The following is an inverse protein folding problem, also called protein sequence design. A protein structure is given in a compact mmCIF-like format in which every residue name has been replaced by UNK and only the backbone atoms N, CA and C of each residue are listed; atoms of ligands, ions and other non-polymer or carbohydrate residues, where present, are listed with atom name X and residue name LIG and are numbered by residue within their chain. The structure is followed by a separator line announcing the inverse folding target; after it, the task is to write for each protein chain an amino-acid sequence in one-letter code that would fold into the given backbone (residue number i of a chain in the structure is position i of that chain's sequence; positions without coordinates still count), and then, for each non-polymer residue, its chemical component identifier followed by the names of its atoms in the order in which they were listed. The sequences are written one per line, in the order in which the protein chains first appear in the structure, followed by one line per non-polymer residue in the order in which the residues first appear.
data_IF_799722946128
#
_entry.id   IF_799722946128
#
_cell.length_a   1.000
_cell.length_b   1.000
_cell.length_c   1.000
_cell.angle_alpha   90.00
_cell.angle_beta   90.00
_cell.angle_gamma   90.00
#
_symmetry.space_group_name_H-M   'P 1'
#
loop_
_entity.id
_entity.type
_entity.pdbx_description
1 polymer ?
#
# COMPACT_ATOMS: atom_id res chain seq x y z
N UNK A 1 10.15 16.54 7.99
CA UNK A 1 10.87 17.24 8.84
C UNK A 1 10.75 16.85 9.99
N UNK A 2 11.80 16.49 10.51
CA UNK A 2 12.41 16.38 12.46
C UNK A 2 13.83 15.32 12.12
N UNK A 3 14.50 16.29 12.35
CA UNK A 3 16.12 15.31 13.02
C UNK A 3 17.02 14.36 12.55
N UNK A 4 17.42 14.92 11.00
CA UNK A 4 18.63 14.33 10.95
C UNK A 4 19.86 15.02 10.47
N UNK A 5 20.31 15.44 11.89
CA UNK A 5 21.49 17.05 12.03
C UNK A 5 23.23 15.55 12.30
N UNK A 6 23.89 16.11 11.59
CA UNK A 6 25.33 15.53 11.70
C UNK A 6 26.15 14.98 12.83
N UNK A 7 26.75 13.89 12.68
CA UNK A 7 28.13 13.60 13.08
C UNK A 7 28.75 13.02 11.82
N UNK A 8 29.91 13.55 11.00
CA UNK A 8 30.94 13.85 11.07
C UNK A 8 32.04 12.29 11.01
N UNK A 9 32.89 12.68 9.82
CA UNK A 9 34.26 12.79 9.57
C UNK A 9 35.38 12.19 10.61
N UNK A 10 35.43 10.94 10.23
CA UNK A 10 37.34 10.55 10.54
C UNK A 10 38.19 9.62 9.74
N UNK A 11 38.81 10.76 8.56
CA UNK A 11 40.20 10.67 8.58
C UNK A 11 40.45 9.45 8.52
N UNK A 12 41.10 8.98 7.05
CA UNK A 12 42.53 7.67 6.97
C UNK A 12 43.80 7.79 7.70
N UNK A 13 43.85 7.12 8.18
CA UNK A 13 45.46 7.12 8.56
C UNK A 13 45.80 5.88 8.80
N UNK A 14 46.49 5.49 7.64
CA UNK A 14 46.95 4.04 7.63
C UNK A 14 48.69 4.47 8.31
N UNK A 15 48.70 3.05 9.17
CA UNK A 15 49.66 2.54 9.92
C UNK A 15 49.68 1.00 9.34
N UNK A 16 51.46 0.80 8.80
CA UNK A 16 51.43 -0.40 8.66
C UNK A 16 52.28 -0.58 10.16
N UNK A 17 52.26 -1.97 10.95
CA UNK A 17 52.75 -2.45 11.79
C UNK A 17 53.18 -4.25 11.85
N UNK A 18 54.42 -4.36 11.69
CA UNK A 18 54.86 -5.69 11.75
C UNK A 18 53.80 -6.68 12.57
N UNK A 19 53.63 -7.75 11.76
CA UNK A 19 53.91 -9.19 12.51
C UNK A 19 54.88 -9.70 13.17
N UNK A 20 54.74 -9.65 14.89
CA UNK A 20 55.26 -10.06 15.78
C UNK A 20 55.04 -11.97 15.86
N UNK A 21 55.15 -12.97 15.84
CA UNK A 21 55.10 -13.99 16.03
C UNK A 21 55.51 -14.01 17.60
N UNK A 22 54.28 -14.03 18.63
CA UNK A 22 54.79 -13.95 20.02
C UNK A 22 54.22 -15.41 20.34
N UNK A 23 54.83 -17.02 20.26
CA UNK A 23 54.24 -18.07 21.05
C UNK A 23 54.15 -17.81 22.19
N UNK A 24 53.31 -17.37 23.14
CA UNK A 24 53.05 -17.32 24.21
C UNK A 24 52.09 -18.23 24.80
N UNK A 25 52.15 -19.24 25.52
CA UNK A 25 51.28 -20.03 26.21
C UNK A 25 50.65 -19.53 27.22
N UNK A 26 49.72 -18.69 26.97
CA UNK A 26 48.78 -18.68 28.29
C UNK A 26 47.83 -19.75 28.31
N UNK A 27 47.71 -20.83 29.11
CA UNK A 27 46.54 -21.36 29.18
C UNK A 27 45.33 -20.61 29.68
N UNK A 28 44.63 -20.04 29.04
CA UNK A 28 43.42 -19.71 28.93
C UNK A 28 42.42 -21.10 30.32
N UNK A 29 41.90 -20.50 31.16
CA UNK A 29 41.13 -20.96 31.54
C UNK A 29 39.97 -21.19 30.83
N UNK A 30 39.69 -22.53 30.46
CA UNK A 30 38.27 -22.55 29.71
C UNK A 30 37.29 -22.20 30.84
N UNK A 31 36.55 -21.00 31.18
CA UNK A 31 35.53 -21.08 32.43
C UNK A 31 34.38 -22.11 31.54
N UNK A 32 33.93 -23.23 32.28
CA UNK A 32 32.95 -24.34 31.96
C UNK A 32 31.89 -22.95 31.25
N UNK A 33 31.67 -22.90 30.16
CA UNK A 33 30.18 -22.52 29.69
C UNK A 33 29.36 -23.03 29.99
N UNK A 34 27.98 -22.40 30.93
CA UNK A 34 27.07 -22.85 30.99
C UNK A 34 26.51 -23.31 30.01
N UNK A 35 25.78 -24.10 30.34
CA UNK A 35 24.91 -24.88 29.06
C UNK A 35 23.48 -23.93 29.18
N UNK A 36 22.85 -23.33 27.82
CA UNK A 36 21.69 -22.84 27.52
C UNK A 36 20.96 -23.56 27.03
N UNK A 37 19.72 -22.87 27.53
CA UNK A 37 18.76 -23.69 27.14
C UNK A 37 17.80 -23.07 25.91
N UNK A 38 18.66 -22.04 25.15
CA UNK A 38 18.10 -21.82 24.28
C UNK A 38 19.38 -21.28 23.18
N UNK A 39 19.23 -22.15 21.39
CA UNK A 39 19.63 -22.14 20.87
C UNK A 39 19.29 -21.72 19.36
N UNK A 40 20.03 -20.47 19.00
CA UNK A 40 19.69 -20.13 17.67
C UNK A 40 20.08 -20.61 16.51
N UNK A 41 18.53 -20.95 15.82
CA UNK A 41 19.34 -22.19 14.62
C UNK A 41 18.94 -21.43 12.92
N UNK A 42 18.78 -20.63 13.36
CA UNK A 42 18.33 -19.84 11.52
C UNK A 42 18.88 -18.21 11.89
N UNK A 43 19.19 -17.90 10.71
CA UNK A 43 19.31 -16.35 10.63
C UNK A 43 18.91 -16.48 9.13
N UNK A 44 18.14 -15.42 8.37
CA UNK A 44 17.64 -15.07 7.00
C UNK A 44 17.30 -14.24 6.63
N UNK A 45 17.59 -13.36 5.72
CA UNK A 45 17.29 -11.84 5.23
C UNK A 45 15.72 -12.30 4.94
N UNK A 46 14.17 -11.25 5.06
CA UNK A 46 13.24 -11.43 4.33
C UNK A 46 13.07 -9.64 3.95
N UNK A 47 12.42 -9.98 3.29
CA UNK A 47 11.54 -8.23 3.07
C UNK A 47 11.41 -7.26 3.83
N UNK A 48 11.07 -7.56 4.97
CA UNK A 48 10.98 -6.90 6.27
C UNK A 48 12.26 -6.31 7.47
N UNK A 49 13.28 -7.14 6.77
CA UNK A 49 14.62 -7.64 8.03
C UNK A 49 15.30 -8.88 7.86
N UNK A 50 16.10 -8.71 8.67
CA UNK A 50 16.56 -9.39 9.58
C UNK A 50 15.97 -10.75 10.31
N UNK A 51 15.78 -12.13 10.06
CA UNK A 51 14.73 -12.83 10.53
C UNK A 51 15.66 -13.62 11.41
N UNK A 52 15.27 -13.70 13.05
CA UNK A 52 16.35 -14.73 13.53
C UNK A 52 14.76 -15.83 13.87
N UNK A 53 15.53 -17.63 14.08
CA UNK A 53 14.46 -18.32 14.34
C UNK A 53 15.62 -18.81 15.59
N UNK A 54 14.61 -19.58 16.88
CA UNK A 54 15.72 -20.61 17.77
C UNK A 54 14.72 -21.36 18.33
N UNK A 55 15.65 -22.39 18.97
CA UNK A 55 14.41 -23.58 19.68
C UNK A 55 14.83 -22.99 21.01
N UNK A 56 13.96 -23.62 22.52
CA UNK A 56 14.19 -23.70 23.47
C UNK A 56 13.69 -24.68 24.34
N UNK A 57 14.47 -25.11 24.86
CA UNK A 57 14.48 -26.46 25.64
C UNK A 57 13.25 -26.34 26.97
N UNK A 58 13.32 -25.12 27.25
CA UNK A 58 12.23 -24.91 28.28
C UNK A 58 11.35 -23.71 28.10
N UNK A 59 10.18 -23.58 28.38
CA UNK A 59 9.58 -22.87 28.41
C UNK A 59 9.39 -21.18 29.10
N UNK A 60 9.43 -20.29 28.53
CA UNK A 60 10.08 -18.70 29.10
C UNK A 60 8.51 -18.02 28.70
N UNK A 61 8.61 -16.84 29.66
CA UNK A 61 7.12 -15.94 29.21
C UNK A 61 7.72 -14.99 27.95
N UNK A 62 9.30 -14.63 28.15
CA UNK A 62 9.31 -13.63 27.16
C UNK A 62 11.12 -14.40 26.97
N UNK A 63 11.42 -13.78 25.52
CA UNK A 63 12.84 -13.55 25.08
C UNK A 63 13.58 -12.12 24.93
N UNK A 64 14.22 -11.92 25.16
CA UNK A 64 15.25 -10.59 24.87
C UNK A 64 16.22 -10.99 24.28
N UNK A 65 16.36 -10.00 22.67
CA UNK A 65 16.84 -10.02 21.44
C UNK A 65 17.86 -9.00 21.86
N UNK A 66 19.55 -9.04 22.00
CA UNK A 66 20.18 -8.33 21.72
C UNK A 66 20.82 -8.64 20.72
N UNK A 67 21.93 -7.67 20.36
CA UNK A 67 22.19 -7.33 18.76
C UNK A 67 23.67 -6.81 18.61
N UNK A 68 24.88 -7.07 18.27
CA UNK A 68 26.04 -6.29 18.04
C UNK A 68 25.99 -5.82 16.30
N UNK A 69 26.92 -5.11 16.41
CA UNK A 69 26.83 -4.63 14.96
C UNK A 69 28.61 -3.86 14.65
N UNK A 70 29.44 -4.85 13.87
CA UNK A 70 30.21 -4.80 13.08
C UNK A 70 31.03 -5.20 14.51
N UNK A 71 30.81 -6.22 14.85
CA UNK A 71 31.54 -6.52 16.13
C UNK A 71 31.98 -5.95 17.44
N UNK A 72 30.89 -4.46 17.26
CA UNK A 72 30.79 -4.00 18.65
C UNK A 72 30.23 -4.96 20.24
N UNK A 73 29.39 -3.61 20.55
CA UNK A 73 29.32 -3.98 21.92
C UNK A 73 27.73 -4.93 21.79
N UNK A 74 26.96 -5.94 22.51
CA UNK A 74 25.78 -6.05 22.73
C UNK A 74 24.55 -5.30 23.09
N UNK A 75 23.77 -4.34 22.69
CA UNK A 75 22.57 -3.80 23.13
C UNK A 75 21.29 -4.79 23.17
N UNK A 76 20.53 -4.62 24.20
CA UNK A 76 19.28 -5.03 23.97
C UNK A 76 18.62 -3.99 22.32
N UNK A 77 17.90 -4.91 21.96
CA UNK A 77 17.28 -4.45 20.88
C UNK A 77 15.64 -4.43 20.81
N UNK A 78 14.96 -5.79 21.29
CA UNK A 78 13.31 -5.52 21.80
C UNK A 78 13.29 -7.34 22.55
N UNK A 79 12.46 -7.20 22.95
CA UNK A 79 11.26 -8.61 23.62
C UNK A 79 10.10 -9.13 22.89
N UNK A 80 10.24 -10.01 22.27
CA UNK A 80 9.58 -11.02 22.41
C UNK A 80 8.89 -12.59 23.06
N UNK A 81 7.70 -12.56 23.36
CA UNK A 81 7.08 -14.31 23.38
C UNK A 81 7.31 -15.69 22.46
N UNK A 82 7.44 -15.19 20.78
CA UNK A 82 7.56 -16.07 19.85
C UNK A 82 9.13 -16.84 19.72
N UNK A 83 9.31 -17.07 19.17
CA UNK A 83 10.77 -18.09 18.99
C UNK A 83 11.50 -17.83 17.42
N UNK A 84 10.74 -16.35 17.14
CA UNK A 84 11.35 -16.39 16.10
C UNK A 84 11.67 -14.19 16.65
N UNK A 85 12.13 -13.57 15.46
CA UNK A 85 11.85 -12.37 15.75
C UNK A 85 12.74 -11.83 14.55
N UNK A 86 12.28 -10.74 13.87
CA UNK A 86 12.20 -9.80 12.94
C UNK A 86 13.21 -8.48 12.95
N UNK A 87 14.48 -8.13 12.60
CA UNK A 87 15.27 -7.20 12.93
C UNK A 87 15.06 -6.05 11.80
N UNK A 88 14.01 -5.24 11.88
CA UNK A 88 13.81 -4.25 10.93
C UNK A 88 14.79 -2.91 10.85
N UNK A 89 14.99 -2.50 12.11
CA UNK A 89 16.16 -1.69 12.82
C UNK A 89 17.34 -1.92 12.03
N UNK A 90 17.71 -2.32 10.83
CA UNK A 90 19.15 -2.50 10.34
C UNK A 90 19.48 -1.21 9.20
N UNK A 91 21.23 -1.22 9.22
CA UNK A 91 21.36 -0.04 8.19
C UNK A 91 22.20 -1.18 7.00
N UNK A 92 21.93 -1.41 6.11
CA UNK A 92 22.58 -1.83 4.81
C UNK A 92 24.07 -2.07 4.47
N UNK A 93 24.35 -3.32 4.58
CA UNK A 93 26.25 -3.26 4.33
C UNK A 93 26.79 -3.61 5.78
N UNK A 94 25.96 -3.06 6.81
CA UNK A 94 26.12 -3.32 8.44
C UNK A 94 26.20 -5.10 8.78
N UNK A 95 27.50 -5.35 9.22
CA UNK A 95 27.21 -6.92 9.87
C UNK A 95 26.63 -7.03 11.22
N UNK A 96 25.72 -8.13 11.67
CA UNK A 96 25.02 -8.22 12.60
C UNK A 96 25.40 -9.64 13.19
N UNK A 97 25.41 -9.22 14.76
CA UNK A 97 25.58 -10.90 15.18
C UNK A 97 24.90 -10.21 16.40
N UNK A 98 24.42 -11.73 17.12
CA UNK A 98 23.03 -11.49 17.94
C UNK A 98 22.99 -12.65 18.96
N UNK A 99 22.18 -12.53 20.65
CA UNK A 99 22.33 -12.80 21.44
C UNK A 99 20.80 -13.42 22.16
N UNK A 100 20.61 -14.21 22.45
CA UNK A 100 18.79 -14.39 22.81
C UNK A 100 18.85 -14.90 24.91
N UNK A 101 18.09 -13.65 25.26
CA UNK A 101 18.17 -13.98 26.59
C UNK A 101 16.98 -14.72 27.33
N UNK A 102 16.55 -15.58 27.60
CA UNK A 102 15.34 -16.14 28.28
C UNK A 102 15.17 -15.61 29.70
N UNK A 103 13.84 -15.06 29.73
CA UNK A 103 13.24 -14.77 30.66
C UNK A 103 11.57 -15.19 30.96
N UNK A 104 11.46 -15.20 32.58
CA UNK A 104 10.74 -15.86 33.47
C UNK A 104 10.33 -14.53 34.45
N UNK A 105 8.88 -14.58 34.63
CA UNK A 105 8.40 -13.32 35.45
C UNK A 105 7.86 -14.81 36.90
N UNK A 106 8.80 -14.31 38.48
CA UNK A 106 8.08 -14.80 39.49
C UNK A 106 6.83 -14.15 39.89
N UNK A 107 6.66 -14.57 41.53
CA UNK A 107 5.78 -13.77 42.43
C UNK A 107 6.06 -12.26 42.07
N UNK A 108 5.13 -11.58 42.59
CA UNK A 108 5.54 -10.17 42.58
C UNK A 108 6.05 -9.87 41.34
N UNK A 109 6.12 -10.14 40.29
CA UNK A 109 6.46 -9.49 38.76
C UNK A 109 8.30 -9.58 39.04
N UNK A 110 8.50 -10.33 40.01
CA UNK A 110 10.43 -10.62 39.49
C UNK A 110 10.64 -11.17 38.57
N UNK A 111 11.67 -10.48 37.83
CA UNK A 111 12.46 -11.21 36.63
C UNK A 111 13.32 -12.11 36.98
N UNK A 112 13.16 -13.42 36.39
CA UNK A 112 14.54 -14.19 36.76
C UNK A 112 15.23 -14.52 35.06
N UNK A 113 15.94 -14.24 34.64
CA UNK A 113 16.99 -14.59 33.64
C UNK A 113 17.90 -15.86 33.39
N UNK A 114 17.18 -16.46 32.24
CA UNK A 114 18.29 -17.73 31.86
C UNK A 114 19.54 -17.01 31.27
N UNK A 115 20.45 -18.16 31.33
CA UNK A 115 21.51 -17.78 30.05
C UNK A 115 21.58 -17.54 29.24
N UNK A 116 22.24 -16.96 28.25
CA UNK A 116 22.21 -16.66 26.81
C UNK A 116 22.18 -17.62 26.36
N UNK A 117 22.01 -17.51 24.61
CA UNK A 117 22.10 -18.46 23.27
C UNK A 117 23.77 -18.03 23.73
N UNK A 118 24.23 -19.08 22.96
CA UNK A 118 25.50 -18.56 21.77
C UNK A 118 25.58 -17.40 20.90
N UNK A 119 26.33 -16.88 20.47
CA UNK A 119 26.60 -15.78 19.68
C UNK A 119 26.09 -16.21 18.29
N UNK A 120 24.81 -16.04 17.65
CA UNK A 120 24.88 -16.05 15.87
C UNK A 120 26.04 -16.15 15.55
N UNK A 121 25.71 -16.53 13.91
CA UNK A 121 26.41 -16.91 12.86
C UNK A 121 26.72 -14.91 12.66
N UNK A 122 27.84 -14.51 12.16
CA UNK A 122 27.62 -13.46 11.37
C UNK A 122 26.76 -12.93 9.94
N UNK A 123 25.54 -12.08 10.18
CA UNK A 123 24.69 -11.74 8.86
C UNK A 123 25.34 -10.10 8.26
N UNK A 124 25.06 -10.32 6.79
CA UNK A 124 25.12 -8.80 6.29
C UNK A 124 23.83 -8.37 6.11
N UNK A 125 23.36 -7.42 6.36
CA UNK A 125 22.19 -6.66 6.18
C UNK A 125 21.90 -6.10 4.74
N UNK A 126 20.66 -6.67 4.58
CA UNK A 126 20.47 -5.78 3.21
C UNK A 126 19.39 -4.90 2.99
N UNK A 127 19.28 -4.59 2.04
CA UNK A 127 17.77 -3.47 2.07
C UNK A 127 16.51 -3.75 2.41
N UNK A 128 15.44 -3.38 2.64
CA UNK A 128 14.49 -3.55 3.31
C UNK A 128 13.97 -3.46 1.83
N UNK A 129 12.91 -5.05 1.32
CA UNK A 129 11.83 -4.80 0.42
C UNK A 129 11.35 -4.03 0.12
N UNK A 130 10.37 -3.59 -1.01
CA UNK A 130 9.01 -2.66 -0.86
C UNK A 130 7.73 -3.97 -0.43
N UNK A 131 7.11 -2.66 0.42
CA UNK A 131 5.74 -3.17 0.93
C UNK A 131 4.47 -4.29 0.53
N UNK A 132 4.31 -3.72 -0.74
CA UNK A 132 3.76 -4.45 -2.15
C UNK A 132 4.24 -4.69 -3.10
N UNK A 133 3.72 -5.45 -3.98
CA UNK A 133 3.74 -5.46 -5.65
C UNK A 133 2.67 -5.93 -6.04
N UNK A 134 1.98 -5.36 -7.10
CA UNK A 134 0.86 -5.23 -7.51
C UNK A 134 1.26 -6.00 -8.72
N UNK A 135 0.36 -6.40 -9.67
CA UNK A 135 -0.21 -7.43 -11.13
C UNK A 135 -1.88 -6.75 -11.52
N UNK A 136 -1.97 -6.21 -12.72
CA UNK A 136 -3.11 -5.48 -13.34
C UNK A 136 -2.91 -6.59 -14.67
N UNK A 137 -3.71 -7.20 -15.42
CA UNK A 137 -3.93 -7.92 -16.73
C UNK A 137 -4.50 -6.83 -17.92
N UNK A 138 -3.89 -6.14 -18.08
CA UNK A 138 -4.31 -5.38 -19.55
C UNK A 138 -4.34 -6.36 -20.72
N UNK A 139 -5.30 -5.86 -21.58
CA UNK A 139 -5.37 -6.95 -22.90
C UNK A 139 -4.15 -6.66 -23.83
N UNK A 140 -3.19 -6.00 -23.47
CA UNK A 140 -1.92 -6.01 -24.46
C UNK A 140 -0.66 -5.92 -23.62
N UNK A 141 -1.25 -5.90 -22.47
CA UNK A 141 0.08 -6.02 -21.42
C UNK A 141 -0.13 -6.48 -20.00
N UNK A 142 0.80 -6.40 -19.21
CA UNK A 142 0.57 -6.72 -17.77
C UNK A 142 1.13 -5.39 -16.61
N UNK A 143 0.29 -4.74 -16.07
CA UNK A 143 0.79 -3.59 -15.22
C UNK A 143 1.52 -3.84 -13.69
N UNK A 144 1.88 -3.79 -13.52
CA UNK A 144 3.52 -3.98 -12.57
C UNK A 144 3.49 -2.80 -11.79
N UNK A 145 3.06 -2.48 -10.47
CA UNK A 145 3.55 -1.57 -9.71
C UNK A 145 3.82 -2.01 -8.37
N UNK A 146 4.20 -0.75 -7.75
CA UNK A 146 4.98 -1.13 -6.67
C UNK A 146 5.15 0.03 -5.56
N UNK A 147 5.12 -0.29 -4.10
CA UNK A 147 5.65 1.44 -3.56
C UNK A 147 6.62 1.67 -3.65
N UNK A 148 7.66 3.17 -3.71
CA UNK A 148 8.87 3.14 -3.44
C UNK A 148 9.68 2.86 -2.23
N UNK A 149 10.62 3.21 -2.30
CA UNK A 149 11.54 2.75 -0.99
C UNK A 149 12.83 3.89 -0.85
N UNK A 150 13.18 4.29 0.02
CA UNK A 150 13.48 5.23 0.04
C UNK A 150 15.44 5.09 0.61
N UNK A 151 15.60 4.39 0.56
CA UNK A 151 17.01 3.71 0.31
C UNK A 151 17.20 2.90 -1.06
N UNK A 152 16.49 3.30 -1.83
CA UNK A 152 16.65 2.39 -3.55
C UNK A 152 17.30 3.31 -4.19
N UNK A 153 18.30 2.66 -4.90
CA UNK A 153 19.22 3.55 -6.05
C UNK A 153 18.59 3.14 -7.25
N UNK A 154 17.91 1.68 -7.33
CA UNK A 154 16.90 1.40 -8.39
C UNK A 154 16.00 0.10 -7.86
N UNK A 155 15.71 -0.50 -8.72
CA UNK A 155 14.38 -1.67 -8.55
C UNK A 155 14.75 -2.77 -9.80
N UNK A 156 15.41 -3.49 -9.62
CA UNK A 156 15.25 -5.24 -10.24
C UNK A 156 13.74 -6.13 -10.50
N UNK A 157 13.22 -6.09 -11.41
CA UNK A 157 12.21 -6.17 -11.77
C UNK A 157 12.16 -7.98 -12.97
N UNK A 158 11.71 -8.90 -12.01
CA UNK A 158 11.59 -10.50 -12.48
C UNK A 158 10.14 -10.86 -12.86
N UNK A 159 9.98 -11.48 -13.77
CA UNK A 159 9.01 -12.16 -13.95
C UNK A 159 9.11 -13.81 -14.40
N UNK A 160 8.10 -14.95 -13.93
CA UNK A 160 8.06 -16.28 -14.36
C UNK A 160 6.75 -16.30 -15.04
N UNK A 161 6.47 -17.44 -15.79
CA UNK A 161 5.11 -17.81 -16.25
C UNK A 161 4.98 -18.72 -15.42
N UNK A 162 3.77 -19.37 -15.00
CA UNK A 162 3.45 -20.32 -14.13
C UNK A 162 4.09 -21.71 -14.44
N UNK A 163 4.24 -22.58 -13.50
CA UNK A 163 5.45 -23.54 -13.82
C UNK A 163 7.19 -23.44 -14.01
N UNK A 164 7.04 -22.11 -14.29
CA UNK A 164 8.09 -21.84 -15.15
C UNK A 164 9.65 -21.26 -14.06
N UNK A 165 10.80 -20.95 -15.01
CA UNK A 165 11.74 -19.85 -13.85
C UNK A 165 11.53 -18.80 -13.91
N UNK A 166 12.70 -18.17 -12.73
CA UNK A 166 11.62 -16.45 -12.98
C UNK A 166 13.49 -16.29 -13.34
N UNK A 167 12.80 -14.84 -14.96
CA UNK A 167 13.65 -14.42 -15.32
C UNK A 167 13.49 -12.81 -15.46
N UNK A 168 14.90 -12.47 -15.90
CA UNK A 168 15.16 -10.96 -15.45
C UNK A 168 14.40 -10.40 -16.39
N UNK A 169 13.64 -9.08 -16.16
CA UNK A 169 13.35 -8.31 -17.21
C UNK A 169 13.75 -6.95 -17.20
N UNK A 170 13.97 -5.74 -16.34
CA UNK A 170 14.50 -4.78 -16.34
C UNK A 170 14.77 -4.29 -14.82
N UNK A 171 15.74 -3.42 -15.09
CA UNK A 171 16.46 -2.42 -13.91
C UNK A 171 15.54 -0.75 -14.38
N UNK A 172 15.31 -0.18 -13.34
CA UNK A 172 14.32 0.81 -13.40
C UNK A 172 15.19 1.76 -12.35
N UNK A 173 15.01 3.08 -12.18
CA UNK A 173 15.63 3.87 -11.46
C UNK A 173 14.71 3.93 -10.06
N UNK A 174 15.43 4.61 -8.93
CA UNK A 174 14.44 5.00 -7.82
C UNK A 174 13.55 5.84 -7.48
N UNK A 175 13.03 6.41 -8.82
CA UNK A 175 11.49 6.80 -8.20
C UNK A 175 10.26 6.31 -9.23
N UNK A 176 10.90 5.35 -9.82
CA UNK A 176 9.95 4.25 -10.63
C UNK A 176 9.40 3.39 -9.59
N UNK A 177 8.12 3.52 -9.87
CA UNK A 177 7.18 3.12 -9.05
C UNK A 177 6.11 2.05 -9.55
N UNK A 178 6.33 2.24 -11.32
CA UNK A 178 5.62 0.73 -12.10
C UNK A 178 6.49 0.23 -13.32
N UNK A 179 5.02 -0.85 -13.73
CA UNK A 179 5.89 -1.03 -15.42
C UNK A 179 4.93 -1.86 -15.88
N UNK A 180 5.20 -0.92 -17.32
CA UNK A 180 4.17 -2.20 -18.65
C UNK A 180 4.92 -3.28 -19.40
N UNK A 181 4.35 -4.31 -19.13
CA UNK A 181 4.69 -5.49 -19.56
C UNK A 181 4.58 -6.26 -20.93
N UNK A 182 4.78 -5.67 -22.15
CA UNK A 182 3.99 -6.15 -23.06
C UNK A 182 4.51 -7.27 -23.85
N UNK A 183 5.89 -7.79 -22.96
CA UNK A 183 6.31 -9.09 -23.57
C UNK A 183 5.16 -10.01 -23.35
N UNK A 184 4.73 -10.37 -22.01
CA UNK A 184 3.64 -11.07 -21.02
C UNK A 184 2.67 -11.76 -22.40
N UNK A 185 3.18 -12.74 -22.52
CA UNK A 185 1.66 -13.61 -23.53
C UNK A 185 0.68 -13.58 -23.02
N UNK A 186 -0.14 -12.69 -23.33
CA UNK A 186 -1.79 -12.35 -22.83
C UNK A 186 -2.43 -13.45 -22.54
N UNK A 187 -2.56 -15.25 -23.11
CA UNK A 187 -3.05 -16.42 -22.60
C UNK A 187 -2.41 -17.04 -21.06
N UNK A 188 -1.13 -16.56 -20.92
CA UNK A 188 -0.56 -17.10 -19.86
C UNK A 188 -0.62 -16.26 -18.51
N UNK A 189 -0.86 -16.76 -17.07
CA UNK A 189 -0.83 -16.38 -15.95
C UNK A 189 0.90 -16.51 -15.42
N UNK A 190 1.41 -15.03 -15.03
CA UNK A 190 2.57 -14.62 -15.18
C UNK A 190 2.70 -14.01 -13.17
N UNK A 191 3.93 -14.66 -12.70
CA UNK A 191 3.86 -14.10 -11.34
C UNK A 191 5.18 -12.33 -11.44
N UNK A 192 5.37 -11.90 -10.99
CA UNK A 192 6.22 -11.07 -10.84
C UNK A 192 7.03 -11.06 -9.61
N UNK A 193 7.75 -10.26 -9.53
CA UNK A 193 9.05 -10.09 -7.69
C UNK A 193 10.32 -9.29 -8.22
N UNK A 194 9.96 -8.60 -7.44
CA UNK A 194 10.74 -7.17 -7.34
C UNK A 194 11.64 -7.20 -6.14
N UNK A 195 13.17 -6.84 -6.30
CA UNK A 195 14.30 -6.68 -5.07
C UNK A 195 14.86 -4.91 -5.41
N UNK A 196 14.58 -4.09 -4.30
CA UNK A 196 15.27 -3.31 -4.14
C UNK A 196 16.76 -3.36 -3.97
N UNK A 197 17.96 -2.60 -5.23
CA UNK A 197 18.78 -2.54 -5.12
C UNK A 197 19.47 -0.92 -4.39
N UNK A 198 20.54 -1.39 -3.18
CA UNK A 198 20.73 -0.27 -3.12
C UNK A 198 22.53 -0.41 -2.96
N UNK A 199 22.75 1.22 -3.92
CA UNK A 199 24.24 1.10 -3.64
C UNK A 199 25.07 1.85 -2.66
N UNK A 200 26.06 1.54 -1.69
CA UNK A 200 26.65 2.09 -0.71
C UNK A 200 27.93 2.42 -1.22
N UNK A 201 28.86 3.13 -1.48
CA UNK A 201 29.90 3.58 -1.82
C UNK A 201 30.71 2.25 -3.03
N UNK A 202 29.89 2.26 -4.18
CA UNK A 202 30.07 1.15 -5.44
C UNK A 202 29.67 -0.27 -4.71
N UNK A 203 29.27 -0.45 -3.82
CA UNK A 203 28.98 -1.73 -3.21
C UNK A 203 27.52 -2.12 -3.63
N UNK A 204 26.97 -2.90 -4.35
CA UNK A 204 25.54 -2.99 -4.83
C UNK A 204 24.74 -4.38 -3.86
N UNK A 205 24.41 -3.82 -2.75
CA UNK A 205 23.18 -4.59 -2.22
C UNK A 205 21.87 -4.85 -2.62
N UNK A 206 21.20 -6.37 -2.86
CA UNK A 206 19.90 -6.73 -3.22
C UNK A 206 19.11 -7.22 -2.26
N UNK A 207 17.66 -6.72 -1.90
CA UNK A 207 16.78 -7.15 -1.15
C UNK A 207 16.58 -8.03 -1.66
N UNK A 208 15.77 -8.88 -0.31
CA UNK A 208 15.18 -9.74 -0.70
C UNK A 208 13.97 -9.68 -1.81
N UNK A 209 13.46 -10.94 -2.03
CA UNK A 209 12.54 -10.34 -3.36
C UNK A 209 11.27 -10.27 -2.41
N UNK A 210 10.07 -9.18 -2.83
CA UNK A 210 8.73 -8.74 -2.96
C UNK A 210 8.19 -9.41 -4.26
N UNK A 211 7.68 -10.55 -3.70
CA UNK A 211 6.64 -11.38 -4.79
C UNK A 211 5.16 -10.28 -5.35
N UNK A 212 4.65 -10.31 -6.22
CA UNK A 212 3.25 -9.67 -6.97
C UNK A 212 2.27 -10.97 -5.90
N UNK A 213 1.82 -10.21 -5.32
CA UNK A 213 0.30 -10.21 -5.12
C UNK A 213 -0.50 -9.66 -6.71
N UNK A 214 -1.14 -10.91 -6.96
CA UNK A 214 -1.96 -10.49 -8.12
C UNK A 214 -3.46 -8.91 -7.67
N UNK A 215 -3.27 -8.24 -6.46
CA UNK A 215 -3.84 -7.73 -5.59
C UNK A 215 -3.40 -6.36 -5.15
N UNK A 216 -2.96 -5.66 -6.18
CA UNK A 216 -2.64 -3.92 -5.84
C UNK A 216 -3.68 -4.06 -5.46
N UNK A 217 -3.72 -2.96 -4.00
CA UNK A 217 -5.06 -2.72 -3.48
C UNK A 217 -5.25 -1.19 -3.88
N UNK A 218 -6.47 -1.23 -5.09
CA UNK A 218 -6.84 -0.02 -5.55
C UNK A 218 -8.43 -0.83 -6.08
N UNK A 219 -8.49 -1.77 -5.11
CA UNK A 219 -10.03 -2.22 -5.58
C UNK A 219 -10.80 -1.50 -4.46
N UNK A 220 -11.59 -0.40 -4.75
CA UNK A 220 -12.70 -0.21 -3.94
C UNK A 220 -14.83 -0.50 -4.07
N UNK A 221 -15.27 0.13 -3.29
CA UNK A 221 -16.62 0.30 -3.07
C UNK A 221 -16.92 1.51 -3.15
N UNK A 222 -18.30 1.10 -3.97
CA UNK A 222 -19.25 2.80 -3.84
C UNK A 222 -20.63 2.56 -2.84
N UNK A 223 -20.70 3.14 -2.15
CA UNK A 223 -22.28 2.79 -1.34
C UNK A 223 -22.73 4.14 -0.62
N UNK A 224 -24.01 3.38 -0.58
CA UNK A 224 -24.97 4.66 -0.06
C UNK A 224 -25.65 3.86 1.22
N UNK A 225 -26.92 4.48 1.32
CA UNK A 225 -28.31 3.78 2.00
C UNK A 225 -28.66 2.51 2.13
N UNK A 226 -28.64 2.55 0.80
CA UNK A 226 -29.12 0.77 -0.21
C UNK A 226 -28.58 -0.27 0.68
N UNK A 227 -27.32 0.01 1.14
CA UNK A 227 -25.93 -1.08 1.40
C UNK A 227 -26.83 -1.31 2.89
N UNK A 228 -27.33 -0.85 3.39
CA UNK A 228 -27.71 -0.97 5.16
C UNK A 228 -26.22 -0.31 5.57
N UNK A 229 -26.39 -1.13 7.16
CA UNK A 229 -25.23 -1.15 8.11
C UNK A 229 -23.82 -1.42 7.63
N UNK A 230 -22.53 -1.51 7.02
CA UNK A 230 -21.68 -2.08 7.06
C UNK A 230 -21.47 -2.37 8.27
N UNK A 231 -20.16 -3.48 8.33
CA UNK A 231 -19.27 -4.10 9.09
C UNK A 231 -18.01 -3.49 8.11
N UNK A 232 -17.38 -2.23 8.69
CA UNK A 232 -16.24 -1.44 7.44
C UNK A 232 -14.96 -2.62 8.26
N UNK A 233 -14.58 -3.46 9.72
CA UNK A 233 -13.59 -4.02 9.92
C UNK A 233 -13.54 -5.02 8.91
N UNK A 234 -14.53 -5.68 8.41
CA UNK A 234 -14.81 -7.02 7.34
C UNK A 234 -14.70 -6.37 6.16
N UNK A 235 -14.93 -5.15 6.06
CA UNK A 235 -14.65 -4.93 4.66
C UNK A 235 -13.00 -4.42 4.09
N UNK A 236 -12.30 -4.08 5.11
CA UNK A 236 -10.86 -3.59 4.78
C UNK A 236 -10.41 -5.20 4.50
N UNK A 237 -10.76 -5.72 5.99
CA UNK A 237 -10.67 -7.14 6.00
C UNK A 237 -10.59 -8.48 4.23
N UNK A 238 -11.41 -7.35 3.91
CA UNK A 238 -12.10 -8.24 2.47
C UNK A 238 -11.16 -7.18 1.22
N UNK A 239 -9.65 -6.56 1.46
CA UNK A 239 -9.04 -6.07 0.50
C UNK A 239 -9.51 -4.48 0.16
N UNK A 240 -10.24 -4.43 0.24
CA UNK A 240 -10.97 -2.94 0.06
C UNK A 240 -10.22 -1.65 0.59
N UNK A 241 -9.51 -0.94 -0.18
CA UNK A 241 -9.01 -0.18 0.01
C UNK A 241 -9.11 1.80 -0.26
N UNK A 242 -10.12 1.65 -0.87
CA UNK A 242 -11.10 2.97 -1.00
C UNK A 242 -12.84 2.88 -0.72
N UNK A 243 -13.34 3.72 -0.45
CA UNK A 243 -14.85 3.88 -0.53
C UNK A 243 -15.34 5.47 -1.44
N UNK A 244 -16.07 5.26 -2.40
CA UNK A 244 -16.74 6.48 -2.57
C UNK A 244 -18.16 6.12 -2.21
N UNK A 245 -18.37 7.27 -1.27
CA UNK A 245 -19.46 7.29 -0.14
C UNK A 245 -20.31 8.21 -0.52
N UNK A 246 -21.66 8.04 -0.83
CA UNK A 246 -22.44 8.61 -0.96
C UNK A 246 -23.28 10.24 -0.44
N UNK A 247 -22.89 10.80 -0.33
CA UNK A 247 -23.27 12.52 0.70
C UNK A 247 -24.93 12.59 0.75
N UNK A 248 -24.99 12.26 -1.06
CA UNK A 248 -26.36 12.52 -0.94
C UNK A 248 -27.17 12.41 -2.18
N UNK A 249 -27.68 13.44 -2.44
CA UNK A 249 -29.04 13.18 -3.80
C UNK A 249 -29.33 14.68 -3.93
N UNK A 250 -29.54 15.09 -5.15
CA UNK A 250 -29.70 16.36 -5.53
C UNK A 250 -31.74 16.73 -6.00
N UNK A 251 -31.50 18.02 -5.37
CA UNK A 251 -33.07 18.71 -5.78
C UNK A 251 -33.16 19.91 -6.36
N UNK A 252 -33.84 20.25 -6.86
CA UNK A 252 -34.22 21.85 -7.49
C UNK A 252 -33.71 22.61 -6.43
N UNK A 253 -33.99 22.13 -4.92
CA UNK A 253 -33.00 23.26 -4.16
C UNK A 253 -32.01 23.22 -3.58
N UNK A 254 -31.14 22.32 -3.99
CA UNK A 254 -29.90 22.03 -3.49
C UNK A 254 -29.94 20.40 -2.96
N UNK A 255 -29.70 19.85 -1.76
CA UNK A 255 -29.87 18.35 -2.32
C UNK A 255 -30.66 17.97 -0.53
N UNK A 256 -30.39 16.46 -0.83
CA UNK A 256 -31.13 15.76 0.71
C UNK A 256 -30.09 14.90 0.89
N UNK A 257 -29.15 14.81 2.16
CA UNK A 257 -27.90 13.97 2.51
C UNK A 257 -28.64 12.44 2.59
N UNK A 258 -27.75 11.72 2.28
CA UNK A 258 -27.68 9.99 2.64
C UNK A 258 -27.45 9.55 4.06
N UNK A 259 -28.85 8.76 4.38
CA UNK A 259 -28.76 8.53 5.76
C UNK A 259 -27.64 7.86 6.84
N UNK A 260 -27.23 7.35 5.11
CA UNK A 260 -25.65 6.58 6.07
C UNK A 260 -24.44 6.97 5.78
N UNK A 261 -24.37 8.46 5.63
CA UNK A 261 -23.48 9.07 5.13
C UNK A 261 -22.01 9.37 6.32
N UNK A 262 -22.63 9.57 7.20
CA UNK A 262 -21.73 9.91 8.82
C UNK A 262 -21.49 8.54 8.91
N UNK A 263 -22.27 7.45 9.36
CA UNK A 263 -22.11 6.45 9.81
C UNK A 263 -20.72 5.70 8.89
N UNK A 264 -20.66 6.01 7.13
CA UNK A 264 -19.63 5.45 6.46
C UNK A 264 -18.56 5.81 6.57
N UNK A 265 -18.83 7.34 5.98
CA UNK A 265 -17.17 8.46 6.58
C UNK A 265 -16.90 7.73 7.42
N UNK A 266 -17.12 7.76 8.90
CA UNK A 266 -16.51 7.20 10.59
C UNK A 266 -15.78 6.25 10.41
N UNK A 267 -16.50 5.38 10.21
CA UNK A 267 -16.37 4.01 10.38
C UNK A 267 -15.55 3.50 9.11
N UNK A 268 -15.46 3.39 7.57
CA UNK A 268 -14.21 3.47 6.67
C UNK A 268 -13.08 4.26 7.15
N UNK A 269 -13.10 5.68 7.75
CA UNK A 269 -11.99 6.35 8.48
C UNK A 269 -11.55 5.06 9.40
N UNK A 270 -11.97 4.94 10.46
CA UNK A 270 -11.39 4.51 11.26
C UNK A 270 -10.85 2.90 11.45
N UNK A 271 -11.37 2.55 10.06
CA UNK A 271 -10.62 1.25 9.47
C UNK A 271 -9.75 1.61 8.57
N UNK A 272 -9.22 2.27 8.36
CA UNK A 272 -7.76 2.87 7.46
C UNK A 272 -7.76 2.82 6.08
N UNK A 273 -9.95 3.05 5.60
CA UNK A 273 -10.10 3.05 4.14
C UNK A 273 -9.94 4.60 3.40
N UNK A 274 -9.70 4.65 2.64
CA UNK A 274 -9.44 6.06 1.88
C UNK A 274 -11.22 6.43 1.46
N UNK A 275 -11.31 7.66 1.43
CA UNK A 275 -12.60 8.64 1.09
C UNK A 275 -12.84 8.99 0.25
N UNK A 276 -13.43 8.85 -0.67
CA UNK A 276 -14.20 9.62 -2.03
C UNK A 276 -15.48 10.09 -1.29
N UNK A 277 -16.68 11.42 -1.87
CA UNK A 277 -17.62 11.55 -1.44
C UNK A 277 -18.36 11.87 -3.10
N UNK A 278 -19.20 11.45 -3.11
CA UNK A 278 -20.70 11.39 -4.61
C UNK A 278 -21.91 12.20 -4.41
N UNK A 279 -22.37 12.60 -5.10
CA UNK A 279 -24.11 13.53 -4.91
C UNK A 279 -24.31 12.54 -6.31
N UNK A 280 -24.97 12.22 -6.31
CA UNK A 280 -26.44 11.64 -7.00
C UNK A 280 -27.72 12.89 -8.01
N UNK A 281 -27.31 13.34 -9.23
CA UNK A 281 -27.72 14.35 -9.10
C UNK A 281 -28.98 14.43 -9.78
N UNK A 282 -29.88 15.38 -10.01
CA UNK A 282 -31.41 15.79 -10.36
C UNK A 282 -31.26 16.54 -11.37
N UNK A 283 -30.19 17.23 -11.00
CA UNK A 283 -30.33 18.51 -12.10
C UNK A 283 -30.37 18.81 -13.24
N UNK A 284 -31.65 19.62 -13.64
CA UNK A 284 -32.00 19.96 -15.37
C UNK A 284 -31.34 20.97 -16.05
N UNK A 285 -30.70 21.68 -15.23
CA UNK A 285 -30.35 23.15 -16.10
C UNK A 285 -29.13 23.94 -14.34
N UNK A 286 -28.59 24.78 -15.23
CA UNK A 286 -27.36 25.39 -14.25
C UNK A 286 -27.44 25.36 -13.25
N UNK A 287 -28.80 26.62 -13.14
CA UNK A 287 -29.55 26.78 -11.63
C UNK A 287 -29.28 26.33 -10.44
N UNK A 288 -29.91 24.50 -10.99
CA UNK A 288 -29.68 23.38 -10.15
C UNK A 288 -29.19 22.59 -9.87
N UNK A 289 -28.00 22.61 -11.24
CA UNK A 289 -26.60 22.41 -10.86
C UNK A 289 -25.61 22.64 -9.52
N UNK A 290 -25.80 24.36 -9.64
CA UNK A 290 -25.30 25.12 -9.14
C UNK A 290 -25.91 25.00 -7.39
N UNK A 291 -27.32 25.48 -7.05
CA UNK A 291 -28.11 24.62 -5.86
C UNK A 291 -27.36 23.18 -5.38
N UNK A 292 -27.27 22.39 -6.22
CA UNK A 292 -26.43 21.05 -5.87
C UNK A 292 -24.77 21.31 -5.13
N UNK A 293 -24.35 22.30 -6.17
CA UNK A 293 -22.73 22.49 -5.64
C UNK A 293 -22.73 22.57 -4.69
N UNK A 294 -23.46 23.77 -4.31
CA UNK A 294 -23.55 24.58 -3.36
C UNK A 294 -24.38 23.79 -1.57
N UNK A 295 -24.87 23.12 -2.22
CA UNK A 295 -25.16 22.05 -0.97
C UNK A 295 -23.95 20.88 -0.56
N UNK A 296 -23.29 20.80 -1.72
CA UNK A 296 -22.03 20.02 -1.50
C UNK A 296 -21.18 20.47 -0.78
N UNK A 297 -20.89 21.55 -0.85
CA UNK A 297 -19.49 22.63 -0.43
C UNK A 297 -19.94 23.04 0.99
N UNK A 298 -21.16 23.11 1.42
CA UNK A 298 -21.68 23.47 2.62
C UNK A 298 -21.35 22.06 3.37
N UNK A 299 -21.71 21.04 3.02
CA UNK A 299 -22.01 19.21 3.59
C UNK A 299 -20.12 19.19 3.70
N UNK A 300 -19.69 19.36 2.88
CA UNK A 300 -17.90 19.02 2.48
C UNK A 300 -17.47 19.67 3.98
N UNK A 301 -17.87 21.21 4.27
CA UNK A 301 -16.89 21.66 5.11
C UNK A 301 -17.68 20.74 7.01
N UNK A 302 -18.31 19.90 7.03
CA UNK A 302 -18.69 19.26 8.18
C UNK A 302 -17.80 17.91 7.95
N UNK A 303 -16.83 17.84 6.95
CA UNK A 303 -16.51 16.23 6.87
C UNK A 303 -14.58 16.98 7.23
N UNK A 304 -13.95 15.96 7.71
CA UNK A 304 -12.28 16.41 7.51
C UNK A 304 -12.01 15.90 6.71
N UNK A 305 -10.57 15.40 6.15
CA UNK A 305 -9.53 15.11 5.21
C UNK A 305 -10.37 13.80 4.28
N UNK A 306 -10.37 14.08 2.75
CA UNK A 306 -11.07 13.33 2.04
C UNK A 306 -10.19 13.07 0.97
N UNK A 307 -9.49 11.46 0.65
CA UNK A 307 -8.72 11.19 -0.43
C UNK A 307 -8.64 10.90 -1.50
N UNK A 308 -9.96 10.89 -1.99
CA UNK A 308 -10.15 11.43 -3.47
C UNK A 308 -11.33 12.47 -3.61
N UNK A 309 -11.28 12.24 -4.98
CA UNK A 309 -12.11 13.53 -5.59
C UNK A 309 -13.82 13.41 -5.36
N UNK A 310 -14.26 14.45 -5.45
CA UNK A 310 -15.80 14.69 -5.17
C UNK A 310 -16.36 14.16 -7.02
N UNK A 311 -16.93 13.04 -6.51
CA UNK A 311 -17.66 12.81 -7.54
C UNK A 311 -19.05 13.74 -7.65
N UNK A 312 -19.78 14.09 -9.04
CA UNK A 312 -20.96 14.16 -9.66
C UNK A 312 -21.27 13.14 -10.37
N UNK A 313 -22.48 12.46 -9.58
CA UNK A 313 -22.56 11.26 -10.69
C UNK A 313 -24.24 11.36 -11.08
N UNK A 314 -24.01 11.70 -12.55
CA UNK A 314 -24.88 12.57 -13.90
C UNK A 314 -25.44 11.55 -14.55
N UNK A 315 -25.96 10.30 -14.04
CA UNK A 315 -26.10 9.44 -14.60
C UNK A 315 -27.85 8.92 -15.57
N UNK A 316 -29.12 10.03 -15.42
CA UNK A 316 -29.84 9.98 -15.37
C UNK A 316 -30.55 9.39 -17.28
N UNK A 317 -30.93 8.18 -17.25
CA UNK A 317 -31.19 8.00 -18.35
C UNK A 317 -31.85 8.52 -19.60
N UNK A 318 -33.04 9.37 -19.24
CA UNK A 318 -33.82 10.18 -19.92
C UNK A 318 -33.43 11.54 -20.41
N UNK A 319 -31.44 11.60 -19.96
CA UNK A 319 -30.68 12.52 -20.43
C UNK A 319 -29.47 12.47 -21.50
N UNK A 320 -29.61 10.96 -21.85
CA UNK A 320 -29.26 10.03 -22.54
C UNK A 320 -29.66 10.49 -24.06
N UNK A 321 -29.44 11.44 -24.74
CA UNK A 321 -30.16 11.82 -25.95
C UNK A 321 -29.12 13.03 -26.47
N UNK A 322 -28.70 13.09 -27.91
CA UNK A 322 -27.53 13.76 -28.99
C UNK A 322 -28.06 15.51 -28.34
N UNK A 323 -29.64 15.53 -28.55
CA UNK A 323 -30.48 16.62 -28.15
C UNK A 323 -29.23 17.85 -26.74
N UNK A 324 -29.55 17.04 -25.88
CA UNK A 324 -28.93 17.42 -24.53
C UNK A 324 -27.81 17.36 -24.28
N UNK A 325 -26.78 17.11 -25.46
CA UNK A 325 -25.19 17.26 -25.51
C UNK A 325 -24.44 18.24 -24.38
N UNK A 326 -24.97 19.43 -24.99
CA UNK A 326 -24.35 20.57 -24.96
C UNK A 326 -25.14 21.26 -23.70
N UNK A 327 -26.62 20.76 -23.01
CA UNK A 327 -26.84 21.41 -21.59
C UNK A 327 -26.32 20.56 -20.91
N UNK A 328 -26.21 19.11 -21.08
CA UNK A 328 -25.56 18.04 -20.02
C UNK A 328 -23.95 18.40 -19.91
N UNK A 329 -23.04 18.96 -20.42
CA UNK A 329 -22.48 19.28 -20.48
C UNK A 329 -21.96 20.75 -19.27
N UNK A 330 -23.00 21.62 -20.08
CA UNK A 330 -22.73 22.76 -18.81
C UNK A 330 -22.81 22.60 -17.67
N UNK A 331 -24.16 21.75 -17.17
CA UNK A 331 -24.60 21.48 -15.70
C UNK A 331 -23.74 20.44 -15.27
N UNK A 332 -23.31 19.62 -15.55
CA UNK A 332 -21.59 19.18 -15.21
C UNK A 332 -20.70 20.29 -14.71
N UNK A 333 -20.31 21.06 -15.54
CA UNK A 333 -19.48 22.00 -15.59
C UNK A 333 -19.36 22.89 -14.99
N UNK A 334 -20.96 23.47 -14.55
CA UNK A 334 -21.27 24.06 -13.81
C UNK A 334 -21.48 23.79 -11.94
N UNK A 335 -21.31 22.49 -11.99
CA UNK A 335 -21.27 21.58 -10.26
C UNK A 335 -20.00 21.49 -10.41
N UNK A 336 -19.02 20.74 -11.05
CA UNK A 336 -17.78 21.32 -11.13
C UNK A 336 -16.55 22.44 -11.00
N UNK A 337 -16.52 23.38 -11.66
CA UNK A 337 -16.40 24.62 -11.89
C UNK A 337 -16.49 24.84 -10.09
N UNK A 338 -17.84 24.95 -9.82
CA UNK A 338 -18.05 25.55 -8.46
C UNK A 338 -17.49 25.11 -7.06
N UNK A 339 -16.97 23.90 -7.19
CA UNK A 339 -16.18 23.09 -6.44
C UNK A 339 -14.73 22.96 -6.25
N UNK A 340 -14.16 22.83 -7.36
CA UNK A 340 -12.84 23.42 -7.78
C UNK A 340 -12.08 24.17 -7.37
N UNK A 341 -12.98 26.00 -7.93
CA UNK A 341 -13.24 27.42 -7.51
C UNK A 341 -12.81 27.67 -5.81
N UNK A 342 -13.04 26.35 -5.18
CA UNK A 342 -13.43 26.44 -3.64
C UNK A 342 -12.11 25.04 -3.07
N UNK A 343 -11.46 24.78 -3.98
CA UNK A 343 -10.26 23.64 -3.66
C UNK A 343 -10.50 22.47 -3.53
N UNK A 344 -11.68 22.01 -4.45
CA UNK A 344 -11.51 20.49 -4.06
C UNK A 344 -11.94 19.77 -5.47
N UNK A 345 -10.67 18.87 -5.62
CA UNK A 345 -10.97 18.10 -7.01
C UNK A 345 -11.95 17.44 -6.97
N UNK A 346 -12.90 17.48 -8.43
CA UNK A 346 -13.93 16.78 -9.11
C UNK A 346 -13.39 15.70 -9.69
N UNK A 347 -14.64 15.07 -10.01
CA UNK A 347 -14.63 13.58 -11.03
C UNK A 347 -16.33 13.56 -11.31
N UNK A 348 -16.33 13.24 -12.49
CA UNK A 348 -17.78 13.02 -13.38
C UNK A 348 -17.94 11.50 -13.14
N UNK A 349 -19.10 11.21 -12.55
CA UNK A 349 -19.59 9.47 -12.64
C UNK A 349 -20.70 9.83 -13.82
N UNK A 350 -20.57 8.44 -14.69
CA UNK A 350 -21.44 8.18 -15.33
C UNK A 350 -21.46 6.89 -16.02
N UNK A 351 -22.13 6.04 -16.89
CA UNK A 351 -21.60 4.91 -18.02
C UNK A 351 -21.59 5.09 -19.06
N UNK A 352 -20.21 4.73 -19.89
CA UNK A 352 -19.70 5.01 -21.23
C UNK A 352 -20.71 5.33 -22.16
N UNK A 353 -22.09 5.05 -22.66
CA UNK A 353 -22.89 5.75 -23.11
C UNK A 353 -22.96 7.08 -23.44
N UNK A 354 -23.26 7.26 -22.16
CA UNK A 354 -23.70 8.59 -22.06
C UNK A 354 -22.77 9.41 -22.15
N UNK A 355 -21.46 9.34 -21.34
CA UNK A 355 -19.83 10.41 -21.48
C UNK A 355 -19.78 10.01 -23.23
N UNK A 356 -19.90 9.01 -24.21
CA UNK A 356 -19.31 8.91 -25.37
C UNK A 356 -20.57 9.94 -26.17
N UNK A 357 -22.13 10.22 -26.11
CA UNK A 357 -23.08 10.38 -27.03
C UNK A 357 -23.81 11.75 -26.63
N UNK A 358 -24.07 11.90 -25.28
CA UNK A 358 -24.74 12.80 -24.35
C UNK A 358 -23.95 13.58 -23.60
N UNK A 359 -22.80 13.73 -23.70
CA UNK A 359 -21.80 15.07 -23.15
C UNK A 359 -20.62 15.39 -23.95
N UNK A 360 -20.30 16.26 -24.20
CA UNK A 360 -19.16 16.69 -24.71
C UNK A 360 -17.39 15.89 -24.09
N UNK A 361 -17.29 14.62 -24.09
CA UNK A 361 -16.43 13.80 -22.95
C UNK A 361 -15.04 14.67 -22.98
N UNK A 362 -14.54 15.11 -23.74
CA UNK A 362 -13.38 15.85 -24.08
C UNK A 362 -13.45 17.14 -23.22
N UNK A 363 -14.67 18.06 -22.68
CA UNK A 363 -14.69 18.81 -22.17
C UNK A 363 -14.55 18.90 -20.65
N UNK A 364 -15.65 17.68 -20.35
CA UNK A 364 -15.72 17.02 -18.84
C UNK A 364 -14.42 16.40 -18.17
N UNK A 365 -13.63 15.82 -19.41
CA UNK A 365 -12.40 15.41 -18.68
C UNK A 365 -11.41 16.18 -18.49
N UNK A 366 -11.58 17.33 -18.63
CA UNK A 366 -10.54 18.71 -18.38
C UNK A 366 -10.85 18.28 -16.28
N UNK A 367 -11.54 17.54 -15.87
CA UNK A 367 -11.82 16.89 -14.60
C UNK A 367 -12.00 15.05 -14.35
N UNK A 368 -11.47 14.66 -13.36
CA UNK A 368 -11.47 13.14 -13.36
C UNK A 368 -12.41 12.73 -13.80
N UNK A 369 -12.55 11.12 -14.30
CA UNK A 369 -13.14 10.59 -14.74
C UNK A 369 -13.50 9.13 -13.88
N UNK A 370 -14.67 9.15 -13.56
CA UNK A 370 -15.61 7.85 -12.55
C UNK A 370 -16.29 6.96 -13.89
N UNK A 371 -15.46 6.32 -14.25
CA UNK A 371 -16.26 5.17 -15.84
C UNK A 371 -16.95 4.18 -15.00
N UNK A 372 -18.67 4.14 -15.41
CA UNK A 372 -19.43 2.62 -15.26
C UNK A 372 -19.13 1.95 -16.48
N UNK A 373 -18.43 1.02 -16.49
CA UNK A 373 -19.06 0.33 -17.93
C UNK A 373 -18.61 -1.35 -17.13
N UNK A 374 -20.33 -1.80 -16.42
CA UNK A 374 -19.94 -2.99 -15.98
C UNK A 374 -19.26 -4.55 -16.88
N UNK A 375 -18.03 -5.06 -16.82
CA UNK A 375 -17.92 -6.41 -17.22
C UNK A 375 -17.74 -6.99 -16.78
N UNK A 376 -18.43 -7.25 -15.62
CA UNK A 376 -18.14 -7.79 -14.37
C UNK A 376 -16.95 -8.75 -14.00
N UNK A 377 -16.00 -8.33 -14.81
CA UNK A 377 -14.46 -8.96 -15.22
C UNK A 377 -13.32 -8.31 -15.11
N UNK A 378 -12.73 -7.89 -14.05
CA UNK A 378 -11.52 -6.72 -14.12
C UNK A 378 -10.63 -7.15 -15.02
N UNK A 379 -10.38 -7.90 -15.92
CA UNK A 379 -9.51 -8.25 -17.21
C UNK A 379 -10.11 -7.20 -18.28
N UNK A 380 -11.60 -7.00 -18.42
CA UNK A 380 -12.05 -6.46 -19.35
C UNK A 380 -12.17 -4.88 -19.70
N UNK A 381 -11.46 -4.04 -18.97
CA UNK A 381 -11.14 -2.92 -18.71
C UNK A 381 -10.98 -2.39 -20.64
N UNK A 382 -12.02 -1.62 -20.39
CA UNK A 382 -12.41 -0.31 -21.70
C UNK A 382 -13.03 0.89 -21.53
N UNK A 383 -12.14 2.07 -21.83
CA UNK A 383 -11.81 3.09 -21.30
C UNK A 383 -12.85 3.84 -22.72
N UNK A 384 -13.24 3.38 -23.43
CA UNK A 384 -13.83 4.03 -24.74
C UNK A 384 -13.10 5.03 -25.53
N UNK A 385 -11.88 5.32 -25.39
CA UNK A 385 -10.90 6.69 -25.46
C UNK A 385 -11.76 7.93 -24.85
N UNK A 386 -12.12 7.68 -23.93
CA UNK A 386 -12.12 8.73 -22.58
C UNK A 386 -11.72 9.09 -22.06
N UNK A 387 -10.61 10.26 -22.23
CA UNK A 387 -9.69 10.28 -21.56
C UNK A 387 -9.90 11.16 -19.64
N UNK A 388 -8.53 10.93 -19.18
CA UNK A 388 -8.96 10.96 -17.72
C UNK A 388 -9.75 10.55 -16.82
N UNK A 389 -10.23 8.92 -17.32
CA UNK A 389 -10.32 8.18 -16.50
C UNK A 389 -9.61 7.54 -15.52
N UNK A 390 -10.26 7.87 -14.13
CA UNK A 390 -9.21 7.76 -13.02
C UNK A 390 -9.65 6.68 -12.11
N UNK A 391 -11.33 6.49 -12.40
CA UNK A 391 -11.45 5.38 -11.26
C UNK A 391 -12.72 4.16 -12.58
N UNK A 392 -12.72 2.99 -12.47
CA UNK A 392 -13.78 2.20 -13.41
C UNK A 392 -14.74 1.41 -12.21
N UNK A 393 -15.74 1.66 -12.21
CA UNK A 393 -17.01 0.96 -11.70
C UNK A 393 -17.01 -0.33 -12.54
N UNK A 394 -16.34 -1.41 -12.17
CA UNK A 394 -16.64 -2.63 -13.44
C UNK A 394 -17.46 -4.02 -13.31
N UNK A 395 -18.42 -3.43 -11.92
CA UNK A 395 -19.73 -4.20 -11.91
C UNK A 395 -20.76 -3.53 -10.38
N UNK A 396 -21.83 -3.75 -10.71
CA UNK A 396 -22.73 -3.25 -9.67
C UNK A 396 -23.60 -4.67 -8.91
N UNK A 397 -22.77 -6.00 -9.11
CA UNK A 397 -23.61 -6.85 -8.47
C UNK A 397 -22.84 -7.57 -7.74
N UNK A 398 -21.54 -6.86 -6.99
CA UNK A 398 -20.51 -7.60 -6.11
C UNK A 398 -21.05 -8.09 -4.85
N UNK A 399 -20.08 -8.63 -4.25
CA UNK A 399 -20.27 -9.54 -3.08
C UNK A 399 -18.82 -9.03 -1.96
N UNK A 400 -19.40 -8.28 -0.65
CA UNK A 400 -18.06 -8.04 -0.27
C UNK A 400 -18.13 -8.54 1.26
N UNK A 401 -17.50 -8.94 1.69
CA UNK A 401 -17.48 -9.93 3.23
C UNK A 401 -17.58 -8.00 4.36
N UNK A 402 -18.73 -8.08 5.12
CA UNK A 402 -18.84 -7.12 5.49
C UNK A 402 -20.22 -6.20 5.31
N UNK A 403 -20.83 -6.42 4.15
CA UNK A 403 -21.96 -5.66 3.38
C UNK A 403 -23.11 -7.14 2.78
N UNK A 404 -23.86 -7.62 3.46
CA UNK A 404 -24.85 -7.46 3.33
C UNK A 404 -26.36 -7.93 1.73
N UNK A 405 -26.15 -6.04 1.19
CA UNK A 405 -26.44 -6.25 -0.26
C UNK A 405 -25.48 -6.42 -0.99
N UNK A 406 -25.94 -6.40 -2.34
CA UNK A 406 -24.97 -6.48 -3.34
C UNK A 406 -24.33 -4.73 -3.25
N UNK A 407 -22.87 -5.21 -3.98
CA UNK A 407 -21.86 -3.88 -3.45
C UNK A 407 -21.64 -3.54 -5.05
N UNK A 408 -20.93 -1.84 -5.34
CA UNK A 408 -20.78 -1.67 -6.52
C UNK A 408 -19.26 -1.42 -6.25
N UNK A 409 -18.98 -2.39 -7.31
CA UNK A 409 -16.59 -2.92 -7.42
C UNK A 409 -16.18 -1.79 -8.23
N UNK A 410 -15.19 -1.13 -7.64
CA UNK A 410 -14.65 -0.11 -8.48
C UNK A 410 -12.62 -0.60 -8.43
N UNK A 411 -12.59 0.10 -9.65
CA UNK A 411 -10.77 -0.09 -9.47
C UNK A 411 -10.49 1.67 -9.55
N UNK A 412 -9.31 1.59 -8.74
CA UNK A 412 -8.75 3.06 -9.07
C UNK A 412 -7.78 2.79 -10.18
N UNK A 413 -7.74 3.59 -11.32
CA UNK A 413 -7.13 3.57 -12.16
C UNK A 413 -6.07 4.91 -12.14
N UNK A 414 -4.81 4.99 -11.36
CA UNK A 414 -3.81 5.40 -11.48
C UNK A 414 -3.49 5.45 -12.55
N UNK A 415 -3.56 6.68 -13.35
CA UNK A 415 -2.54 6.50 -14.52
C UNK A 415 -1.41 7.32 -14.45
#
# INVERSE_FOLDING_TARGET
MKNKLLRRIATAAGVLTMTCLVFGTSAKAYGKQLKTNVTITKLSTTTKGTKLQWKSKKKYDRYIVYRSVNNGTFKNVDYTTSLEYIDDDIETGEKYTYKIRPLKYKKHNKKAYGNYSYVSAEIVAKPLGVKDVSVVDFKDYKFVTWDLNDSASSYVLYRKKSGGKWKYITELADDNGSYKDYDASKSKKYQYRIAVVENINDTIYKSAYTKSSYTGNLKGIDVSYHNGTINWKKVKKAGISFAMIRLGYGTKKGGIVDKQLDYNYKNAKKNGIKIGLYLYSYADNNKEAKNEAKFTYKMLKSYGDIDYPIAFDFENGYRNKRKYKKSNTNIIKTYCDYLENRGYDTSVYSYMDFLKYSVYYKKISDYGVWLARWTHNTKNFYDGGIPNVQMWQYSDRGTVRGINSRVDLNWNIIK
#
